data_IF_828920900726
#
_entry.id   IF_828920900726
#
_cell.length_a   1.000
_cell.length_b   1.000
_cell.length_c   1.000
_cell.angle_alpha   90.00
_cell.angle_beta   90.00
_cell.angle_gamma   90.00
#
_symmetry.space_group_name_H-M   'P 1'
#
loop_
_entity.id
_entity.type
_entity.pdbx_description
1 polymer ?
#
# COMPACT_ATOMS: atom_id res chain seq x y z
N UNK A 1 -21.50 -39.64 -11.64
CA UNK A 1 -21.71 -38.63 -10.59
C UNK A 1 -20.61 -37.68 -9.78
N UNK A 2 -19.49 -37.50 -10.30
CA UNK A 2 -18.69 -36.58 -10.03
C UNK A 2 -18.05 -35.05 -10.59
N UNK A 3 -19.21 -34.73 -11.64
CA UNK A 3 -19.25 -33.78 -12.64
C UNK A 3 -20.34 -32.74 -12.04
N UNK A 4 -21.17 -32.89 -11.54
CA UNK A 4 -21.96 -31.80 -10.89
C UNK A 4 -21.74 -31.40 -9.38
N UNK A 5 -21.07 -32.08 -8.98
CA UNK A 5 -20.20 -31.11 -7.63
C UNK A 5 -19.52 -29.38 -8.04
N UNK A 6 -19.29 -29.75 -9.34
CA UNK A 6 -17.92 -28.67 -9.65
C UNK A 6 -18.77 -27.47 -10.01
N UNK A 7 -20.25 -27.43 -10.86
CA UNK A 7 -21.09 -26.57 -11.14
C UNK A 7 -21.67 -25.60 -9.49
N UNK A 8 -21.95 -26.32 -8.72
CA UNK A 8 -22.25 -25.71 -7.13
C UNK A 8 -21.64 -24.71 -6.82
N UNK A 9 -19.84 -25.22 -6.90
CA UNK A 9 -19.04 -23.93 -5.92
C UNK A 9 -19.30 -22.53 -6.66
N UNK A 10 -19.30 -22.98 -8.18
CA UNK A 10 -19.16 -21.44 -8.76
C UNK A 10 -20.81 -20.46 -8.55
N UNK A 11 -21.49 -21.02 -8.20
CA UNK A 11 -22.77 -19.84 -8.02
C UNK A 11 -22.48 -19.39 -6.62
N UNK A 12 -21.69 -20.11 -5.75
CA UNK A 12 -21.58 -19.61 -4.19
C UNK A 12 -20.87 -18.18 -4.25
N UNK A 13 -20.08 -18.01 -4.84
CA UNK A 13 -18.90 -16.73 -4.85
C UNK A 13 -19.75 -15.48 -5.50
N UNK A 14 -20.55 -15.47 -6.35
CA UNK A 14 -21.19 -14.35 -6.56
C UNK A 14 -22.42 -13.81 -5.62
N UNK A 15 -22.46 -14.11 -4.43
CA UNK A 15 -23.66 -14.05 -3.71
C UNK A 15 -23.50 -12.88 -2.10
N UNK A 16 -22.81 -12.01 -2.19
CA UNK A 16 -22.57 -11.53 -1.08
C UNK A 16 -22.17 -9.99 -1.64
N UNK A 17 -23.24 -9.01 -2.25
CA UNK A 17 -23.66 -8.26 -1.51
C UNK A 17 -23.43 -7.11 -0.64
N UNK A 18 -23.51 -6.13 -1.08
CA UNK A 18 -23.84 -5.21 -0.61
C UNK A 18 -24.64 -4.65 0.55
N UNK A 19 -24.33 -4.28 1.72
CA UNK A 19 -24.69 -3.76 2.80
C UNK A 19 -24.18 -2.48 2.84
N UNK A 20 -25.03 -1.23 2.18
CA UNK A 20 -25.08 0.28 2.36
C UNK A 20 -25.46 0.78 3.51
N UNK A 21 -24.84 1.44 4.62
CA UNK A 21 -25.00 2.48 5.77
C UNK A 21 -24.31 4.06 5.27
N UNK A 22 -24.60 5.25 4.89
CA UNK A 22 -25.53 5.75 5.20
C UNK A 22 -25.42 7.26 5.49
N UNK A 23 -25.43 8.39 5.09
CA UNK A 23 -24.65 9.77 5.16
C UNK A 23 -25.32 10.06 6.53
N UNK A 24 -24.54 11.22 7.57
CA UNK A 24 -24.88 11.94 8.09
C UNK A 24 -23.72 12.87 8.50
N UNK A 25 -24.38 14.35 8.27
CA UNK A 25 -23.91 15.46 8.74
C UNK A 25 -23.97 15.63 10.15
N UNK A 26 -23.16 16.42 10.98
CA UNK A 26 -23.27 18.03 11.50
C UNK A 26 -21.61 18.07 12.44
N UNK A 27 -21.30 19.13 12.12
CA UNK A 27 -20.03 19.67 12.99
C UNK A 27 -20.19 20.59 14.06
N UNK A 28 -19.62 21.27 14.94
CA UNK A 28 -18.08 21.50 15.14
C UNK A 28 -18.18 22.22 16.64
N UNK A 29 -16.93 22.22 17.22
CA UNK A 29 -16.31 23.19 18.68
C UNK A 29 -15.30 23.19 18.98
N UNK A 30 -14.26 24.01 18.72
CA UNK A 30 -13.03 24.64 19.78
C UNK A 30 -13.10 25.60 20.32
N UNK A 31 -12.05 25.26 21.39
CA UNK A 31 -11.03 26.90 21.42
C UNK A 31 -9.26 26.36 21.87
N UNK A 32 -8.93 27.36 21.70
CA UNK A 32 -7.32 28.17 21.96
C UNK A 32 -6.48 27.55 23.06
N UNK A 33 -4.95 28.19 22.86
CA UNK A 33 -4.31 29.51 22.70
C UNK A 33 -3.31 28.94 22.55
N UNK A 34 -2.47 29.93 21.93
CA UNK A 34 -0.24 30.34 21.86
C UNK A 34 0.66 29.79 22.61
N UNK A 35 1.55 29.89 21.31
CA UNK A 35 3.30 30.14 21.24
C UNK A 35 3.85 29.39 21.69
N UNK A 36 5.19 29.38 20.19
CA UNK A 36 6.63 29.21 20.17
C UNK A 36 7.20 27.95 19.90
N UNK A 37 7.73 28.01 18.41
CA UNK A 37 8.95 27.00 18.24
C UNK A 37 9.71 26.90 18.94
N UNK A 38 10.47 26.16 19.19
CA UNK A 38 11.29 24.97 17.98
C UNK A 38 11.33 23.97 19.13
N UNK A 39 10.53 22.19 18.52
CA UNK A 39 10.94 21.47 18.52
C UNK A 39 11.08 20.61 19.90
N UNK A 40 10.58 19.01 19.94
CA UNK A 40 10.34 18.17 19.20
C UNK A 40 9.39 17.40 19.94
N UNK A 41 7.96 16.89 19.84
CA UNK A 41 6.84 16.04 20.26
C UNK A 41 5.61 16.21 19.51
N UNK A 42 4.95 15.06 19.43
CA UNK A 42 3.43 14.74 19.14
C UNK A 42 2.42 16.27 19.02
N UNK A 43 1.50 15.19 17.26
CA UNK A 43 0.08 15.69 17.19
C UNK A 43 0.29 16.92 17.12
N UNK A 44 0.04 18.02 15.91
CA UNK A 44 -0.80 18.23 15.39
C UNK A 44 -1.71 17.84 14.23
N UNK A 45 -2.88 17.95 14.32
CA UNK A 45 -3.67 17.90 13.22
C UNK A 45 -3.76 19.34 12.50
N UNK A 46 -3.43 18.48 10.69
CA UNK A 46 -3.71 19.36 10.37
C UNK A 46 -4.83 19.71 8.97
N UNK A 47 -6.13 19.68 9.96
CA UNK A 47 -6.88 20.41 8.81
C UNK A 47 -6.53 21.12 7.92
N UNK A 48 -7.15 21.03 6.30
CA UNK A 48 -7.25 21.84 5.03
C UNK A 48 -5.67 21.87 4.96
N UNK A 49 -4.80 20.71 4.34
CA UNK A 49 -3.80 21.08 3.25
C UNK A 49 -4.88 20.52 2.12
N UNK A 50 -4.78 21.40 1.15
CA UNK A 50 -5.59 20.81 -0.21
C UNK A 50 -4.89 19.68 0.31
N UNK A 51 -5.59 18.10 -0.52
CA UNK A 51 -5.49 16.95 -0.64
C UNK A 51 -5.09 17.46 -2.05
N UNK A 52 -3.25 17.44 -1.71
CA UNK A 52 -2.52 17.64 -3.12
C UNK A 52 -2.87 16.01 -3.41
N UNK A 53 -3.28 15.66 -4.39
CA UNK A 53 -3.34 14.08 -4.72
C UNK A 53 -2.66 13.93 -6.18
N UNK A 54 -1.29 14.03 -4.94
CA UNK A 54 0.05 13.95 -5.84
C UNK A 54 0.00 11.95 -6.03
N UNK A 55 0.28 12.04 -7.41
CA UNK A 55 0.81 10.33 -7.79
C UNK A 55 2.03 10.36 -6.70
N UNK A 56 2.17 9.63 -6.18
CA UNK A 56 2.71 8.86 -5.35
C UNK A 56 3.56 7.84 -6.24
N UNK A 57 4.86 7.95 -6.05
CA UNK A 57 6.00 6.99 -6.36
C UNK A 57 7.24 6.72 -5.55
N UNK A 58 6.84 5.07 -5.66
CA UNK A 58 8.41 3.91 -4.53
C UNK A 58 9.17 3.48 -5.27
N UNK A 59 10.33 3.18 -5.13
CA UNK A 59 10.97 2.49 -5.00
C UNK A 59 11.22 1.60 -3.72
N UNK A 60 11.64 0.12 -4.35
CA UNK A 60 11.80 -0.69 -3.57
C UNK A 60 13.02 -1.42 -3.76
N UNK A 61 14.42 -1.39 -3.58
CA UNK A 61 15.27 -2.06 -3.33
C UNK A 61 15.20 -3.65 -2.29
N UNK A 62 15.77 -4.50 -3.15
CA UNK A 62 15.53 -5.63 -2.32
C UNK A 62 17.23 -6.27 -2.87
N UNK A 63 17.03 -6.74 -1.25
CA UNK A 63 19.12 -7.96 -1.64
C UNK A 63 18.22 -9.10 -1.15
N UNK A 64 18.78 -10.31 -1.65
CA UNK A 64 18.78 -11.82 -1.45
C UNK A 64 19.82 -12.41 -2.12
N UNK A 65 19.35 -14.10 -1.88
CA UNK A 65 20.43 -14.77 -2.25
C UNK A 65 19.46 -15.64 -3.43
N UNK A 66 20.45 -16.32 -3.95
CA UNK A 66 19.98 -17.33 -4.94
C UNK A 66 20.42 -18.50 -4.86
N UNK A 67 19.86 -19.67 -5.16
CA UNK A 67 20.06 -20.79 -4.94
C UNK A 67 21.41 -21.68 -5.16
N UNK A 68 22.40 -21.28 -6.05
CA UNK A 68 23.68 -21.06 -6.04
C UNK A 68 24.77 -20.67 -4.67
N UNK A 69 24.22 -20.06 -3.96
CA UNK A 69 24.83 -18.82 -2.75
C UNK A 69 25.55 -17.82 -2.83
N UNK A 70 24.95 -17.43 -4.50
CA UNK A 70 25.06 -15.41 -4.75
C UNK A 70 24.33 -15.04 -4.27
N UNK A 71 25.17 -13.39 -4.25
CA UNK A 71 23.74 -12.40 -3.87
C UNK A 71 22.99 -11.61 -5.21
N UNK A 72 21.56 -11.36 -4.86
CA UNK A 72 21.33 -10.55 -5.55
C UNK A 72 20.76 -9.31 -5.21
N UNK A 73 20.27 -8.44 -6.41
CA UNK A 73 19.78 -7.28 -5.71
C UNK A 73 18.96 -6.99 -7.22
N UNK A 74 17.93 -6.57 -6.79
CA UNK A 74 16.17 -6.23 -7.68
C UNK A 74 15.88 -5.00 -6.82
N UNK A 75 15.32 -4.17 -8.16
CA UNK A 75 14.65 -2.82 -7.73
C UNK A 75 13.23 -3.05 -8.62
N UNK A 76 12.46 -2.81 -7.44
CA UNK A 76 11.07 -3.20 -7.96
C UNK A 76 10.38 -0.86 -7.74
N UNK A 77 9.76 -1.15 -8.85
CA UNK A 77 8.96 0.43 -8.85
C UNK A 77 7.50 -0.12 -8.66
N UNK A 78 7.08 0.82 -7.79
CA UNK A 78 5.58 1.29 -7.80
C UNK A 78 5.12 2.46 -7.75
N UNK A 79 3.88 2.63 -8.61
CA UNK A 79 3.23 4.19 -9.01
C UNK A 79 1.88 4.22 -8.18
N UNK A 80 1.21 5.50 -7.70
CA UNK A 80 -0.23 5.17 -7.28
C UNK A 80 -0.88 6.76 -7.87
N UNK A 81 -1.71 6.29 -8.60
CA UNK A 81 -2.75 7.74 -9.18
C UNK A 81 -2.96 8.73 -8.36
N UNK A 82 -3.77 9.82 -8.11
CA UNK A 82 -3.84 11.09 -7.62
C UNK A 82 -4.19 10.82 -5.94
N UNK A 83 -5.11 9.36 -5.85
CA UNK A 83 -5.70 9.01 -4.87
C UNK A 83 -5.21 8.22 -4.04
N UNK A 84 -3.71 7.49 -4.34
CA UNK A 84 -2.83 6.33 -4.05
C UNK A 84 -1.63 7.14 -2.49
N UNK A 85 -1.47 7.01 -1.57
CA UNK A 85 -0.36 7.41 -0.94
C UNK A 85 0.37 6.25 -1.24
N UNK A 86 1.90 6.35 0.04
CA UNK A 86 3.35 5.89 -0.43
C UNK A 86 3.22 4.73 -0.10
N UNK A 87 1.99 3.95 1.09
CA UNK A 87 1.82 3.00 1.73
C UNK A 87 1.43 1.80 0.26
N UNK A 88 0.59 2.22 -0.45
CA UNK A 88 0.57 1.80 -2.13
C UNK A 88 1.03 1.89 -2.95
N UNK A 89 1.84 2.83 -3.35
CA UNK A 89 2.99 2.69 -4.25
C UNK A 89 4.23 2.23 -3.62
N UNK A 90 4.50 1.45 -2.58
CA UNK A 90 5.41 0.75 -2.19
C UNK A 90 4.84 -0.54 -1.99
N UNK A 91 3.56 -0.86 -1.96
CA UNK A 91 3.17 -1.96 -2.04
C UNK A 91 3.58 -2.79 -3.39
N UNK A 92 2.93 -1.85 -4.33
CA UNK A 92 3.31 -2.23 -5.53
C UNK A 92 4.58 -2.22 -6.22
N UNK A 93 5.62 -1.43 -5.92
CA UNK A 93 7.42 -1.97 -6.10
C UNK A 93 7.78 -2.79 -5.27
N UNK A 94 7.11 -3.47 -4.00
CA UNK A 94 7.02 -4.80 -3.58
C UNK A 94 6.93 -5.88 -4.93
N UNK A 95 5.75 -6.03 -4.88
CA UNK A 95 5.01 -7.16 -5.69
C UNK A 95 5.73 -6.53 -7.55
N UNK A 96 6.52 -5.59 -7.60
CA UNK A 96 7.06 -6.15 -8.51
C UNK A 96 8.67 -5.97 -8.26
N UNK A 97 9.16 -6.58 -7.40
CA UNK A 97 10.40 -6.36 -7.15
C UNK A 97 10.20 -7.77 -6.71
N UNK A 98 9.22 -8.81 -6.17
CA UNK A 98 9.08 -9.97 -6.11
C UNK A 98 9.00 -10.87 -7.35
N UNK A 99 8.40 -10.02 -8.47
CA UNK A 99 8.18 -10.81 -9.70
C UNK A 99 9.27 -11.17 -10.41
N UNK A 100 10.13 -10.06 -10.42
CA UNK A 100 11.47 -9.97 -11.12
C UNK A 100 12.41 -10.87 -9.79
N UNK A 101 12.37 -10.91 -8.44
CA UNK A 101 13.35 -12.09 -8.12
C UNK A 101 13.02 -13.35 -8.44
N UNK A 102 11.83 -13.71 -8.10
CA UNK A 102 11.30 -15.04 -8.85
C UNK A 102 11.69 -15.06 -10.06
N UNK A 103 11.77 -14.47 -11.23
CA UNK A 103 12.30 -14.99 -12.48
C UNK A 103 13.54 -14.90 -12.39
N UNK A 104 14.69 -14.49 -11.50
CA UNK A 104 15.97 -14.71 -11.42
C UNK A 104 16.49 -15.40 -10.42
N UNK A 105 15.20 -16.77 -9.71
CA UNK A 105 15.80 -17.26 -8.83
C UNK A 105 16.13 -16.82 -7.64
N UNK A 106 15.86 -15.59 -6.95
CA UNK A 106 16.63 -14.88 -6.06
C UNK A 106 15.37 -14.74 -5.08
N UNK A 107 15.59 -15.02 -3.68
CA UNK A 107 15.00 -15.39 -2.67
C UNK A 107 14.91 -13.82 -1.64
N UNK A 108 14.58 -13.08 -1.25
CA UNK A 108 14.65 -11.77 -0.78
C UNK A 108 14.60 -11.61 0.18
N UNK A 109 15.85 -11.07 1.49
CA UNK A 109 16.00 -11.21 2.70
C UNK A 109 15.57 -9.81 3.03
N UNK A 110 16.34 -8.73 2.50
CA UNK A 110 15.95 -7.49 3.33
C UNK A 110 15.60 -6.44 2.27
N UNK A 111 14.51 -5.43 2.12
CA UNK A 111 14.13 -4.82 1.25
C UNK A 111 14.15 -3.42 2.26
N UNK A 112 14.36 -2.28 1.37
CA UNK A 112 14.04 -0.52 1.82
C UNK A 112 13.73 -0.07 0.59
N UNK A 113 12.38 1.02 1.36
CA UNK A 113 11.25 1.09 0.50
C UNK A 113 11.94 2.61 0.50
N UNK A 114 11.58 3.49 -0.58
CA UNK A 114 12.03 4.98 -0.86
C UNK A 114 10.30 6.03 -1.36
N UNK A 115 9.90 6.47 -0.64
CA UNK A 115 8.41 7.13 -1.32
C UNK A 115 9.16 8.38 -1.70
N UNK A 116 8.65 9.03 -2.78
CA UNK A 116 8.44 10.43 -3.49
C UNK A 116 7.32 10.61 -3.82
#
# INVERSE_FOLDING_TARGET
MKRHVVWLAILAVLGSGFAGCGPGTETPEVPADETSQPSPSDEVSSEDRPVEAFARNCKTTCSGFTASGGTCNVVGFGATTFLGGCKKACRFARQDADAKAASYGCQLAQCSDACN
#
